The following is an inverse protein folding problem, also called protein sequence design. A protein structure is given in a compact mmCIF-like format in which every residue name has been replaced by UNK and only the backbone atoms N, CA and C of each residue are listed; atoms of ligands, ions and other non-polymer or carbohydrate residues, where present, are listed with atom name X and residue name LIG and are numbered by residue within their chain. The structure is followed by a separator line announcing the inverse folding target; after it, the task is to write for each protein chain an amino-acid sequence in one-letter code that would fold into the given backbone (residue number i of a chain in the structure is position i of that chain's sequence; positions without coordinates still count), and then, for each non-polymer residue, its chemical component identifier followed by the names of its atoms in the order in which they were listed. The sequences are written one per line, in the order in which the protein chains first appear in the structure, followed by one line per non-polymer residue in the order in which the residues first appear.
data_IF_102999678720
#
_entry.id   IF_102999678720
#
_cell.length_a   1.000
_cell.length_b   1.000
_cell.length_c   1.000
_cell.angle_alpha   90.00
_cell.angle_beta   90.00
_cell.angle_gamma   90.00
#
_symmetry.space_group_name_H-M   'P 1'
#
loop_
_entity.id
_entity.type
_entity.pdbx_description
1 polymer ?
#
# COMPACT_ATOMS: atom_id res chain seq x y z
N UNK A 1 -12.89 14.18 21.74
CA UNK A 1 -11.61 13.74 21.65
C UNK A 1 -11.32 12.83 20.81
N UNK A 2 -11.38 13.19 19.63
CA UNK A 2 -10.10 12.00 18.74
C UNK A 2 -8.86 12.33 19.11
N UNK A 3 -8.08 11.36 19.87
CA UNK A 3 -6.68 11.01 19.97
C UNK A 3 -6.37 10.75 18.77
N UNK A 4 -5.01 11.90 17.77
CA UNK A 4 -4.47 11.73 16.98
C UNK A 4 -3.27 10.62 17.35
N UNK A 5 -3.59 9.12 16.51
CA UNK A 5 -2.87 8.42 16.61
C UNK A 5 -1.92 7.85 15.57
N UNK A 6 -0.71 8.86 16.09
CA UNK A 6 0.78 8.53 15.33
C UNK A 6 1.42 9.85 15.79
N UNK A 7 2.44 9.89 16.58
CA UNK A 7 3.08 10.74 16.66
C UNK A 7 4.50 11.06 16.20
N UNK A 8 4.43 10.92 14.74
CA UNK A 8 5.34 10.97 14.18
C UNK A 8 5.76 12.35 12.63
N UNK A 9 6.64 12.60 12.80
CA UNK A 9 7.05 14.37 12.31
C UNK A 9 6.46 14.40 10.59
N UNK A 10 6.57 12.94 9.44
CA UNK A 10 6.23 13.08 8.37
C UNK A 10 4.73 12.68 8.11
N UNK A 11 4.68 13.81 7.39
CA UNK A 11 3.10 13.46 6.64
C UNK A 11 3.20 12.21 5.90
N UNK A 12 2.49 11.20 6.13
CA UNK A 12 2.45 10.02 5.37
C UNK A 12 1.17 9.86 4.69
N UNK A 13 1.43 9.72 3.09
CA UNK A 13 0.05 9.30 2.56
C UNK A 13 0.35 8.03 1.10
N UNK A 14 -0.85 7.62 1.03
CA UNK A 14 -0.94 6.47 -0.13
C UNK A 14 -0.43 6.65 -1.34
N UNK A 15 0.07 6.63 -2.28
CA UNK A 15 0.28 6.73 -3.89
C UNK A 15 0.35 5.40 -4.26
N UNK A 16 -0.35 5.30 -5.43
CA UNK A 16 -0.35 3.88 -6.51
C UNK A 16 0.91 4.25 -7.36
N UNK A 17 1.47 5.86 -7.49
CA UNK A 17 2.50 5.80 -8.69
C UNK A 17 3.68 4.55 -8.41
N UNK A 18 4.40 4.03 -7.59
CA UNK A 18 5.05 3.47 -7.83
C UNK A 18 4.58 2.25 -7.87
N UNK A 19 3.54 1.79 -7.95
CA UNK A 19 3.37 0.34 -8.47
C UNK A 19 2.62 0.12 -10.46
N UNK A 20 2.38 1.33 -10.39
CA UNK A 20 2.16 1.82 -11.72
C UNK A 20 3.47 2.17 -12.39
N UNK A 21 4.60 2.66 -11.71
CA UNK A 21 5.73 2.74 -12.33
C UNK A 21 6.82 1.25 -12.39
N UNK A 22 6.34 0.38 -11.45
CA UNK A 22 6.96 -0.88 -11.57
C UNK A 22 6.24 -1.94 -12.98
N UNK A 23 5.34 -1.42 -13.06
CA UNK A 23 4.19 -2.24 -14.19
C UNK A 23 5.22 -1.47 -15.48
N UNK A 24 5.08 -0.39 -15.54
CA UNK A 24 5.81 0.44 -16.79
C UNK A 24 7.24 -0.05 -16.85
N UNK A 25 8.24 -0.13 -15.73
CA UNK A 25 9.30 -0.45 -16.04
C UNK A 25 9.37 -1.82 -16.09
N UNK A 26 8.95 -2.77 -15.58
CA UNK A 26 9.32 -4.26 -15.09
C UNK A 26 8.33 -5.16 -16.08
N UNK A 27 7.28 -5.14 -15.92
CA UNK A 27 6.42 -5.54 -16.76
C UNK A 27 5.31 -5.95 -17.85
N UNK A 28 4.99 -4.57 -18.29
CA UNK A 28 4.30 -4.03 -19.22
C UNK A 28 5.74 -4.51 -20.98
N UNK A 29 7.11 -3.82 -20.39
CA UNK A 29 8.10 -4.63 -21.28
C UNK A 29 8.08 -6.00 -21.79
N UNK A 30 7.81 -6.90 -20.78
CA UNK A 30 8.33 -8.00 -20.57
C UNK A 30 7.21 -8.88 -21.24
N UNK A 31 6.11 -9.09 -20.92
CA UNK A 31 4.94 -9.98 -21.32
C UNK A 31 3.87 -8.35 -21.90
N UNK A 32 4.01 -8.92 -23.05
CA UNK A 32 2.88 -7.76 -24.11
C UNK A 32 1.42 -7.85 -23.74
N UNK A 33 1.20 -9.31 -23.26
CA UNK A 33 -0.24 -9.44 -23.33
C UNK A 33 -1.05 -8.71 -21.15
N UNK A 34 -0.10 -9.03 -20.75
CA UNK A 34 0.39 -7.87 -19.32
C UNK A 34 0.32 -6.45 -19.68
N UNK A 35 0.88 -6.54 -20.75
CA UNK A 35 1.04 -4.64 -21.04
C UNK A 35 -0.14 -4.40 -21.68
N UNK A 36 -0.61 -4.88 -22.33
CA UNK A 36 -2.11 -4.84 -22.60
C UNK A 36 -3.28 -4.58 -22.03
N UNK A 37 -2.81 -5.24 -20.91
CA UNK A 37 -3.88 -5.19 -19.89
C UNK A 37 -3.31 -4.59 -18.03
N UNK A 38 -2.31 -4.00 -18.30
CA UNK A 38 -1.95 -2.96 -17.53
C UNK A 38 -2.44 -1.17 -18.46
N UNK A 39 -2.28 -0.92 -19.59
CA UNK A 39 -2.89 0.55 -20.14
C UNK A 39 -3.84 0.16 -20.21
N UNK A 40 -4.63 -0.33 -20.38
CA UNK A 40 -6.62 -0.80 -19.81
C UNK A 40 -6.31 0.06 -18.45
N UNK A 41 -5.97 -0.50 -17.10
CA UNK A 41 -6.04 -0.16 -16.12
C UNK A 41 -5.35 1.33 -15.76
N UNK A 42 -4.11 1.31 -16.21
CA UNK A 42 -3.45 2.64 -16.22
C UNK A 42 -4.35 3.83 -16.57
N UNK A 43 -5.34 4.01 -17.94
CA UNK A 43 -6.30 4.43 -18.48
C UNK A 43 -7.34 4.99 -17.53
N UNK A 44 -7.80 4.03 -17.23
CA UNK A 44 -8.88 4.05 -15.98
C UNK A 44 -8.27 4.98 -14.93
N UNK A 45 -7.36 4.73 -14.01
CA UNK A 45 -6.84 4.84 -12.86
C UNK A 45 -6.87 6.74 -13.62
N UNK A 46 -5.43 7.21 -14.84
CA UNK A 46 -5.81 8.61 -15.19
C UNK A 46 -6.96 8.77 -15.41
N UNK A 47 -8.12 8.72 -15.75
CA UNK A 47 -9.43 9.48 -15.48
C UNK A 47 -9.95 9.37 -14.33
N UNK A 48 -9.37 8.81 -12.94
CA UNK A 48 -9.93 8.28 -11.81
C UNK A 48 -9.60 9.63 -11.14
N UNK A 49 -9.52 10.87 -10.68
CA UNK A 49 -9.11 11.71 -9.87
C UNK A 49 -8.41 11.81 -8.70
N UNK A 50 -9.32 10.82 -7.96
CA UNK A 50 -9.45 10.42 -6.66
C UNK A 50 -8.48 9.27 -6.70
N UNK A 51 -8.08 8.69 -7.63
CA UNK A 51 -7.08 7.82 -7.69
C UNK A 51 -5.09 7.88 -7.91
N UNK A 52 -5.31 9.61 -7.84
CA UNK A 52 -4.13 10.02 -8.60
C UNK A 52 -3.27 10.59 -7.18
N UNK A 53 -2.13 10.64 -7.60
CA UNK A 53 -0.75 11.17 -6.85
C UNK A 53 -1.40 10.68 -5.18
N UNK A 54 -1.36 11.60 -4.18
CA UNK A 54 -1.62 11.21 -2.74
C UNK A 54 -3.17 11.18 -2.49
N UNK A 55 -3.24 10.16 -1.79
CA UNK A 55 -4.57 9.48 -1.24
C UNK A 55 -4.34 9.02 0.43
N UNK A 56 -5.21 10.66 0.51
CA UNK A 56 -5.16 10.66 2.06
C UNK A 56 -6.34 10.15 2.76
N UNK A 57 -7.53 9.40 2.05
CA UNK A 57 -8.17 8.67 2.65
C UNK A 57 -8.17 7.67 1.82
N UNK A 58 -7.60 6.22 2.50
CA UNK A 58 -7.70 5.04 1.69
C UNK A 58 -8.73 4.32 1.97
N UNK A 59 -9.74 4.73 2.53
CA UNK A 59 -11.25 4.08 2.39
C UNK A 59 -11.98 4.00 1.13
N UNK A 60 -11.28 5.28 0.39
CA UNK A 60 -12.04 5.31 -1.17
C UNK A 60 -11.61 4.17 -2.49
N UNK A 61 -10.81 3.31 -1.61
CA UNK A 61 -10.10 2.26 -2.82
C UNK A 61 -11.01 1.31 -2.40
N UNK A 62 -11.71 0.96 -1.54
CA UNK A 62 -12.92 -0.04 -1.46
C UNK A 62 -13.89 0.20 -2.50
N UNK A 63 -14.02 1.10 -2.82
CA UNK A 63 -14.61 1.39 -4.14
C UNK A 63 -14.16 1.10 -5.44
N UNK A 64 -12.84 0.85 -5.53
CA UNK A 64 -12.14 0.82 -6.91
C UNK A 64 -11.13 -0.72 -6.56
N UNK A 65 -12.00 -1.33 -6.42
CA UNK A 65 -11.38 -2.89 -6.05
C UNK A 65 -10.97 -3.50 -7.56
N UNK A 66 -11.88 -3.39 -8.59
CA UNK A 66 -11.97 -3.77 -9.55
C UNK A 66 -10.44 -2.88 -10.53
N UNK A 67 -10.33 -2.25 -10.06
CA UNK A 67 -8.36 -1.72 -10.87
C UNK A 67 -7.60 -1.71 -9.27
N UNK A 68 -7.53 -2.03 -8.46
CA UNK A 68 -6.86 -1.93 -7.20
C UNK A 68 -6.14 -4.00 -7.56
N UNK A 69 -7.19 -4.38 -7.83
CA UNK A 69 -6.89 -6.27 -7.30
C UNK A 69 -6.10 -6.51 -8.78
N UNK A 70 -6.34 -6.47 -10.17
CA UNK A 70 -5.31 -6.81 -10.84
C UNK A 70 -4.07 -5.93 -11.08
N UNK A 71 -3.90 -4.79 -10.47
CA UNK A 71 -2.89 -3.97 -10.62
C UNK A 71 -1.98 -5.03 -9.58
N UNK A 72 -2.17 -5.42 -8.13
CA UNK A 72 -1.80 -5.83 -7.18
C UNK A 72 -1.38 -7.20 -7.65
N UNK A 73 -2.33 -8.18 -8.52
CA UNK A 73 -1.87 -9.34 -8.65
C UNK A 73 -0.24 -9.82 -8.93
N UNK A 74 0.55 -8.63 -9.67
CA UNK A 74 1.98 -8.88 -9.46
C UNK A 74 2.87 -8.73 -8.52
N UNK A 75 2.07 -8.25 -7.16
CA UNK A 75 2.37 -8.53 -6.37
C UNK A 75 2.29 -9.95 -5.29
N UNK A 76 0.57 -10.03 -5.30
CA UNK A 76 -0.45 -10.67 -4.64
C UNK A 76 -0.72 -11.53 -5.36
N UNK A 77 -0.28 -12.61 -5.81
CA UNK A 77 -1.00 -13.39 -6.70
C UNK A 77 -2.53 -14.13 -6.41
N UNK A 78 -3.02 -14.46 -7.85
CA UNK A 78 -4.42 -13.84 -7.28
C UNK A 78 -4.41 -15.87 -6.96
N UNK A 79 -4.04 -16.70 -7.67
CA UNK A 79 -3.90 -18.49 -7.57
C UNK A 79 -3.41 -18.70 -5.81
N UNK A 80 -3.17 -17.56 -5.07
CA UNK A 80 -2.17 -17.93 -3.45
C UNK A 80 -3.25 -17.29 -2.85
N UNK A 81 -4.36 -16.47 -3.31
CA UNK A 81 -4.89 -15.78 -2.51
C UNK A 81 -5.68 -16.10 -1.03
N UNK A 82 -6.13 -16.87 -1.20
CA UNK A 82 -7.15 -18.28 -0.34
C UNK A 82 -5.98 -18.50 0.48
N UNK A 83 -5.25 -19.04 0.53
CA UNK A 83 -4.07 -19.96 1.29
C UNK A 83 -2.95 -18.79 1.69
N UNK A 84 -2.10 -17.79 1.47
CA UNK A 84 -1.33 -16.75 1.99
C UNK A 84 -2.14 -15.77 3.12
N UNK A 85 -1.05 -15.62 3.51
CA UNK A 85 -1.37 -14.38 4.69
C UNK A 85 -1.04 -13.05 4.06
N UNK A 86 -1.56 -12.56 3.31
CA UNK A 86 -0.31 -11.36 2.44
C UNK A 86 -0.98 -10.18 2.96
N UNK A 87 -0.78 -8.90 2.72
CA UNK A 87 -1.67 -7.57 2.76
C UNK A 87 -0.71 -6.41 2.56
N UNK A 88 -0.74 -5.42 2.04
CA UNK A 88 -0.48 -4.29 1.66
C UNK A 88 -0.30 -2.95 2.81
N UNK A 89 0.08 -2.30 3.21
CA UNK A 89 -0.20 -1.26 4.39
C UNK A 89 0.36 0.32 3.60
N UNK A 90 -0.15 0.91 4.28
CA UNK A 90 0.14 2.16 4.07
C UNK A 90 1.67 2.56 4.87
N UNK A 91 2.59 3.58 4.46
CA UNK A 91 3.37 3.51 5.28
C UNK A 91 3.10 4.46 6.71
N UNK A 92 4.09 4.54 7.54
CA UNK A 92 4.17 4.97 8.49
C UNK A 92 3.04 4.77 9.79
N UNK A 93 1.95 5.06 8.96
CA UNK A 93 0.41 4.58 9.78
C UNK A 93 0.14 2.78 9.91
N UNK A 94 0.70 2.10 8.84
CA UNK A 94 0.79 0.84 8.85
C UNK A 94 -0.97 0.37 8.97
N UNK A 95 -1.62 1.08 8.26
CA UNK A 95 -3.12 1.02 7.76
C UNK A 95 -3.28 0.08 6.42
N UNK A 96 -4.16 -1.09 6.86
CA UNK A 96 -4.22 -1.80 5.26
C UNK A 96 -4.91 -1.34 4.44
N UNK A 97 -4.66 -1.38 3.34
CA UNK A 97 -4.95 -0.90 2.29
C UNK A 97 -5.79 -1.92 1.30
N UNK A 98 -4.99 -2.67 0.76
CA UNK A 98 -5.54 -4.40 0.63
C UNK A 98 -4.97 -5.51 1.08
N UNK A 99 -5.53 -6.76 1.25
CA UNK A 99 -4.95 -7.69 2.18
C UNK A 99 -5.72 -9.05 1.31
N UNK A 100 -5.64 -10.46 1.79
CA UNK A 100 -6.18 -11.75 1.34
C UNK A 100 -6.85 -12.06 2.52
N UNK A 101 -8.31 -12.85 2.24
CA UNK A 101 -9.21 -13.35 3.34
C UNK A 101 -8.66 -13.27 4.39
N UNK A 102 -7.57 -14.48 4.31
CA UNK A 102 -7.32 -15.01 5.76
C UNK A 102 -5.91 -13.98 6.51
N UNK A 103 -5.62 -12.84 6.02
CA UNK A 103 -5.00 -11.84 6.54
C UNK A 103 -6.32 -10.88 7.00
N UNK A 104 -7.26 -10.42 6.17
CA UNK A 104 -8.50 -10.05 6.95
C UNK A 104 -8.91 -10.56 8.24
N UNK A 105 -8.91 -11.73 8.47
CA UNK A 105 -9.68 -12.48 9.12
C UNK A 105 -8.55 -12.93 10.32
N UNK A 106 -7.54 -13.14 10.46
CA UNK A 106 -6.44 -13.11 11.69
C UNK A 106 -5.90 -11.35 11.98
N UNK A 107 -6.04 -11.01 11.33
CA UNK A 107 -4.70 -9.19 11.61
C UNK A 107 -5.96 -7.92 11.41
N UNK A 108 -6.99 -8.00 10.84
CA UNK A 108 -7.67 -7.20 11.09
C UNK A 108 -8.76 -6.99 12.13
N UNK A 109 -8.65 -5.93 12.83
CA UNK A 109 -9.56 -5.17 13.62
C UNK A 109 -11.09 -4.99 13.18
N UNK A 110 -12.09 -4.45 14.12
CA UNK A 110 -13.07 -4.15 13.47
C UNK A 110 -13.18 -2.92 13.31
N UNK A 111 -12.32 -1.92 13.72
CA UNK A 111 -12.02 -0.74 13.37
C UNK A 111 -11.18 -0.53 12.04
N UNK A 112 -10.87 -1.64 11.71
CA UNK A 112 -10.29 -1.87 10.06
C UNK A 112 -9.07 -1.40 10.17
N UNK A 113 -8.26 -1.45 11.00
CA UNK A 113 -6.54 -1.36 11.79
C UNK A 113 -5.95 -2.99 11.76
N UNK A 114 -4.93 -2.78 12.10
CA UNK A 114 -4.00 -3.97 12.59
C UNK A 114 -4.41 -4.66 13.87
N UNK A 115 -4.61 -5.80 13.90
CA UNK A 115 -5.07 -6.54 14.92
C UNK A 115 -3.64 -7.16 16.10
N UNK A 116 -3.89 -6.35 17.46
CA UNK A 116 -2.91 -6.40 18.35
C UNK A 116 -2.07 -5.07 18.54
N UNK A 117 -1.81 -4.51 19.29
CA UNK A 117 -0.84 -3.34 19.23
C UNK A 117 0.87 -4.11 18.80
N UNK A 118 1.55 -4.31 18.51
CA UNK A 118 3.19 -4.41 18.19
C UNK A 118 3.04 -4.23 19.99
N UNK A 119 3.40 -5.25 21.03
CA UNK A 119 3.59 -4.86 22.43
C UNK A 119 4.91 -4.39 22.64
N UNK A 120 5.14 -3.44 22.64
CA UNK A 120 6.27 -2.97 22.77
C UNK A 120 7.17 -3.31 24.08
N UNK A 121 8.01 -4.24 24.20
CA UNK A 121 8.46 -4.59 25.06
C UNK A 121 9.70 -3.88 25.23
N UNK A 122 10.51 -3.14 23.89
CA UNK A 122 11.37 -2.23 23.98
C UNK A 122 11.53 -0.72 22.79
N UNK A 123 10.15 -0.32 22.67
CA UNK A 123 10.33 1.08 21.55
C UNK A 123 10.73 1.14 20.49
N UNK A 124 10.59 -0.05 19.94
CA UNK A 124 11.04 -0.37 18.51
C UNK A 124 10.11 0.01 17.34
N UNK A 125 8.92 -0.15 17.51
CA UNK A 125 7.61 0.12 16.38
C UNK A 125 7.65 1.71 16.00
N UNK A 126 7.88 2.84 17.20
CA UNK A 126 7.84 3.75 16.39
C UNK A 126 9.18 4.80 15.80
N UNK A 127 10.34 4.45 16.57
CA UNK A 127 11.88 4.34 16.08
C UNK A 127 12.23 4.02 14.71
N UNK A 128 11.28 2.95 14.49
CA UNK A 128 12.02 2.11 13.07
C UNK A 128 10.99 2.28 12.16
N UNK A 129 10.09 3.38 12.17
CA UNK A 129 9.11 4.11 11.22
C UNK A 129 9.54 5.49 10.88
N UNK A 130 10.25 6.15 11.89
CA UNK A 130 10.62 7.27 11.50
C UNK A 130 12.55 7.26 11.03
N UNK A 131 12.99 6.55 11.34
CA UNK A 131 14.48 5.65 10.82
C UNK A 131 14.29 5.50 9.53
N UNK A 132 13.45 4.93 8.97
CA UNK A 132 12.92 4.38 8.01
C UNK A 132 12.26 5.84 6.88
N UNK A 133 11.56 6.47 7.19
CA UNK A 133 11.46 7.83 6.67
C UNK A 133 12.82 8.59 6.50
N UNK A 134 13.65 8.49 7.42
CA UNK A 134 14.65 9.47 7.11
C UNK A 134 15.58 8.77 6.28
N UNK A 135 15.88 7.66 6.14
CA UNK A 135 16.73 7.23 5.71
C UNK A 135 16.44 6.72 3.85
N UNK A 136 14.92 7.05 3.94
CA UNK A 136 14.00 7.63 2.54
C UNK A 136 14.37 8.64 2.07
N UNK A 137 14.40 9.77 3.28
CA UNK A 137 14.75 11.27 2.47
C UNK A 137 16.50 11.13 1.88
N UNK A 138 17.20 10.61 2.81
CA UNK A 138 18.63 10.39 2.72
C UNK A 138 18.89 10.14 1.18
N UNK A 139 18.50 8.84 0.81
CA UNK A 139 18.65 8.02 -0.32
C UNK A 139 18.05 9.01 -1.59
N UNK A 140 17.31 9.59 -1.29
CA UNK A 140 15.99 9.67 -2.77
C UNK A 140 16.37 11.62 -3.04
N UNK A 141 17.00 12.41 -1.72
CA UNK A 141 17.15 14.00 -1.89
C UNK A 141 18.30 13.68 -2.03
N UNK A 142 19.06 13.26 -1.24
CA UNK A 142 20.59 13.62 -1.11
C UNK A 142 21.88 13.04 -1.36
N UNK A 143 21.41 11.72 -2.00
CA UNK A 143 21.49 10.31 -3.15
C UNK A 143 22.68 9.65 -1.94
N UNK A 144 22.56 9.35 -0.38
CA UNK A 144 22.97 8.94 0.01
C UNK A 144 23.09 7.46 0.08
#
# INVERSE_FOLDING_TARGET
MTENKNDHPFRSVLSLEPLLDFWRKNVAPVCPHMGSMFEVFEGRINETPALKGAIEDVSILDNYQDLLIPLMSVVFPAASSDTEVSGALTPCTSQPFYFSPRFKQLMVGEDGFLKGRVKDDQGVSEEGGLLRAYFLVLDKIYGF
#
